data_IF_286792829863
#
_entry.id   IF_286792829863
#
_cell.length_a   1.000
_cell.length_b   1.000
_cell.length_c   1.000
_cell.angle_alpha   90.00
_cell.angle_beta   90.00
_cell.angle_gamma   90.00
#
_symmetry.space_group_name_H-M   'P 1'
#
loop_
_entity.id
_entity.type
_entity.pdbx_description
1 polymer ?
#
# COMPACT_ATOMS: atom_id res chain seq x y z
N UNK A 1 2.10 -32.35 27.48
CA UNK A 1 2.29 -31.58 26.17
C UNK A 1 2.90 -30.35 27.01
N UNK A 2 3.84 -29.48 26.73
CA UNK A 2 4.64 -28.08 27.75
C UNK A 2 4.03 -26.84 26.47
N UNK A 3 3.75 -25.70 27.63
CA UNK A 3 3.46 -24.51 26.99
C UNK A 3 4.73 -23.73 25.83
N UNK A 4 5.76 -24.92 25.91
CA UNK A 4 6.71 -24.44 25.31
C UNK A 4 6.70 -24.65 23.95
N UNK A 5 6.02 -25.88 23.33
CA UNK A 5 5.45 -26.34 22.03
C UNK A 5 4.14 -25.54 21.54
N UNK A 6 3.19 -25.15 22.64
CA UNK A 6 1.51 -24.34 22.01
C UNK A 6 2.81 -22.98 21.21
N UNK A 7 3.62 -22.44 22.17
CA UNK A 7 4.24 -21.10 21.81
C UNK A 7 4.72 -21.61 20.20
N UNK A 8 5.50 -22.51 20.46
CA UNK A 8 6.63 -22.86 18.96
C UNK A 8 5.38 -23.20 18.08
N UNK A 9 4.41 -23.56 17.80
CA UNK A 9 3.34 -24.09 16.74
C UNK A 9 2.64 -23.16 16.40
N UNK A 10 2.27 -22.06 17.35
CA UNK A 10 1.28 -20.41 16.75
C UNK A 10 2.77 -19.92 16.11
N UNK A 11 3.88 -19.59 16.64
CA UNK A 11 4.83 -19.25 15.76
C UNK A 11 4.95 -19.65 14.70
N UNK A 12 5.42 -20.96 14.41
CA UNK A 12 5.14 -21.74 13.16
C UNK A 12 4.29 -21.46 12.35
N UNK A 13 2.80 -20.81 12.82
CA UNK A 13 1.49 -21.05 11.92
C UNK A 13 1.89 -19.69 11.43
N UNK A 14 2.04 -18.68 12.17
CA UNK A 14 2.45 -17.15 12.06
C UNK A 14 3.65 -17.10 10.81
N UNK A 15 4.37 -17.90 11.09
CA UNK A 15 5.61 -17.72 9.88
C UNK A 15 4.92 -18.58 8.60
N UNK A 16 4.08 -19.49 8.45
CA UNK A 16 3.64 -19.97 7.40
C UNK A 16 2.48 -19.50 6.51
N UNK A 17 2.00 -18.59 7.75
CA UNK A 17 0.83 -17.90 7.19
C UNK A 17 1.74 -16.27 6.36
N UNK A 18 2.67 -15.87 6.92
CA UNK A 18 3.26 -14.79 6.77
C UNK A 18 4.09 -15.15 5.29
N UNK A 19 5.07 -16.09 5.67
CA UNK A 19 5.70 -16.16 4.09
C UNK A 19 4.62 -16.26 3.03
N UNK A 20 3.08 -16.84 3.08
CA UNK A 20 2.13 -17.02 1.50
C UNK A 20 1.55 -15.80 1.92
N UNK A 21 1.49 -14.59 3.02
CA UNK A 21 0.87 -13.53 2.35
C UNK A 21 2.46 -12.70 1.56
N UNK A 22 3.54 -12.61 2.13
CA UNK A 22 4.78 -12.22 1.61
C UNK A 22 5.18 -12.63 -0.32
N UNK A 23 4.50 -14.21 0.40
CA UNK A 23 4.93 -14.64 -1.66
C UNK A 23 3.68 -13.76 -2.36
N UNK A 24 2.19 -13.79 -1.82
CA UNK A 24 1.56 -12.92 -2.77
C UNK A 24 1.15 -11.93 -2.72
N UNK A 25 1.87 -11.16 -2.02
CA UNK A 25 2.01 -9.65 -2.43
C UNK A 25 3.49 -9.46 -3.50
N UNK A 26 3.88 -10.51 -3.19
CA UNK A 26 5.36 -10.15 -3.92
C UNK A 26 4.85 -10.82 -5.92
N UNK A 27 4.07 -11.40 -5.20
CA UNK A 27 3.27 -11.97 -6.99
C UNK A 27 2.73 -11.03 -7.67
N UNK A 28 1.95 -10.07 -6.90
CA UNK A 28 1.26 -9.00 -7.44
C UNK A 28 2.13 -7.84 -7.59
N UNK A 29 2.57 -7.64 -6.56
CA UNK A 29 4.54 -7.02 -7.39
C UNK A 29 4.52 -7.25 -8.56
N UNK A 30 4.95 -8.26 -8.49
CA UNK A 30 5.78 -8.31 -9.92
C UNK A 30 4.56 -8.66 -11.09
N UNK A 31 3.34 -8.62 -10.75
CA UNK A 31 2.32 -8.69 -12.11
C UNK A 31 2.23 -7.02 -12.30
N UNK A 32 2.14 -6.33 -11.11
CA UNK A 32 1.93 -5.00 -11.36
C UNK A 32 3.13 -4.13 -12.21
N UNK A 33 4.29 -4.69 -12.18
CA UNK A 33 5.57 -4.29 -12.59
C UNK A 33 5.89 -4.48 -13.74
N UNK A 34 4.91 -5.39 -14.60
CA UNK A 34 5.34 -6.34 -16.05
C UNK A 34 3.84 -5.70 -16.65
N UNK A 35 2.89 -5.19 -15.84
CA UNK A 35 1.89 -4.40 -16.87
C UNK A 35 1.91 -2.92 -16.70
N UNK A 36 2.81 -1.92 -16.06
CA UNK A 36 3.14 -0.81 -15.77
C UNK A 36 3.93 -0.47 -16.89
N UNK A 37 3.88 0.56 -18.04
CA UNK A 37 5.10 0.65 -18.83
C UNK A 37 6.20 1.85 -18.26
N UNK A 38 7.56 1.26 -18.59
CA UNK A 38 8.51 1.67 -17.54
C UNK A 38 8.57 2.79 -18.22
N UNK A 39 8.43 3.79 -16.54
CA UNK A 39 8.60 5.28 -16.24
C UNK A 39 9.89 5.41 -16.17
N UNK A 40 10.44 6.02 -17.51
CA UNK A 40 11.16 6.88 -17.49
C UNK A 40 11.49 7.97 -16.62
N UNK A 41 12.87 8.52 -16.43
CA UNK A 41 12.96 9.78 -15.61
C UNK A 41 11.90 10.73 -15.34
N UNK A 42 10.86 10.56 -14.37
CA UNK A 42 9.74 11.35 -14.58
C UNK A 42 10.29 12.68 -13.50
N UNK A 43 10.53 13.76 -14.57
CA UNK A 43 11.08 15.40 -13.66
C UNK A 43 10.01 15.03 -13.32
N UNK A 44 9.74 15.28 -11.56
CA UNK A 44 8.85 15.29 -10.89
C UNK A 44 8.22 16.27 -11.00
N UNK A 45 6.89 15.64 -11.40
CA UNK A 45 5.73 16.40 -12.62
C UNK A 45 4.36 17.30 -10.95
N UNK A 46 5.09 18.37 -10.39
CA UNK A 46 4.62 18.95 -9.39
C UNK A 46 3.26 19.44 -9.66
N UNK A 47 2.51 19.31 -9.08
CA UNK A 47 1.11 19.25 -9.14
C UNK A 47 0.26 20.73 -10.15
N UNK A 48 1.67 21.70 -9.15
CA UNK A 48 1.11 23.22 -9.16
C UNK A 48 0.48 23.50 -7.48
N UNK A 49 0.13 25.35 -7.90
CA UNK A 49 -0.54 25.60 -6.51
C UNK A 49 -1.71 25.04 -6.48
N UNK A 50 -2.29 24.66 -5.19
CA UNK A 50 -3.69 24.22 -4.42
C UNK A 50 -4.53 25.22 -5.02
N UNK A 51 -5.69 24.33 -5.56
CA UNK A 51 -7.01 25.00 -6.32
C UNK A 51 -7.84 24.93 -5.12
N UNK A 52 -8.06 24.03 -4.50
CA UNK A 52 -9.32 23.78 -3.40
C UNK A 52 -9.29 22.13 -2.74
N UNK A 53 -9.31 22.53 -1.44
CA UNK A 53 -9.66 20.66 -0.86
C UNK A 53 -11.01 20.89 -0.34
N UNK A 54 -11.44 19.86 -0.63
CA UNK A 54 -12.55 19.06 -0.01
C UNK A 54 -12.54 18.05 1.01
N UNK A 55 -13.21 18.37 2.30
CA UNK A 55 -12.74 16.91 2.60
C UNK A 55 -14.12 16.11 3.07
N UNK A 56 -13.69 14.87 3.26
CA UNK A 56 -14.61 13.84 2.53
C UNK A 56 -14.64 12.79 4.30
N UNK A 57 -15.39 11.88 4.34
CA UNK A 57 -15.20 11.30 5.35
C UNK A 57 -14.45 10.19 5.51
N UNK A 58 -13.14 9.95 6.02
CA UNK A 58 -12.25 9.05 5.87
C UNK A 58 -11.10 9.31 5.64
N UNK A 59 -11.11 11.15 4.86
CA UNK A 59 -10.00 11.98 4.02
C UNK A 59 -10.64 13.33 2.90
N UNK A 60 -10.26 13.17 1.80
CA UNK A 60 -11.12 13.89 1.45
C UNK A 60 -10.01 13.87 -0.07
N UNK A 61 -10.33 15.27 -0.48
CA UNK A 61 -9.32 15.32 -2.18
C UNK A 61 -9.05 16.82 -2.10
N UNK A 62 -7.60 16.81 -2.94
CA UNK A 62 -6.73 18.50 -2.89
C UNK A 62 -6.85 18.18 -4.22
N UNK A 63 -7.23 19.39 -5.08
CA UNK A 63 -7.14 19.76 -6.63
C UNK A 63 -6.05 20.50 -6.62
N UNK A 64 -5.28 20.57 -7.14
CA UNK A 64 -4.48 20.87 -7.86
C UNK A 64 -4.54 21.61 -9.43
N UNK A 65 -3.32 22.37 -9.23
CA UNK A 65 -3.46 22.98 -10.76
C UNK A 65 -3.67 22.04 -11.91
N UNK A 66 -2.62 20.92 -12.33
CA UNK A 66 -2.93 19.92 -12.62
C UNK A 66 -3.00 18.31 -12.71
N UNK A 67 -3.29 18.32 -11.30
CA UNK A 67 -3.70 16.83 -11.11
C UNK A 67 -4.42 17.19 -9.45
N UNK A 68 -5.38 16.05 -9.29
CA UNK A 68 -5.62 15.82 -7.64
C UNK A 68 -5.19 14.59 -6.73
N UNK A 69 -5.01 14.93 -5.58
CA UNK A 69 -5.11 13.57 -4.43
C UNK A 69 -5.53 14.09 -4.14
N UNK A 70 -6.05 12.27 -3.44
CA UNK A 70 -7.26 11.52 -2.68
C UNK A 70 -6.40 10.94 -1.83
N UNK A 71 -6.72 11.28 -0.51
CA UNK A 71 -5.89 10.99 0.59
C UNK A 71 -7.65 10.20 1.80
N UNK A 72 -7.33 9.48 2.03
CA UNK A 72 -7.47 8.11 2.45
C UNK A 72 -7.17 7.78 3.66
N UNK A 73 -7.44 7.99 4.92
CA UNK A 73 -7.29 7.41 6.32
C UNK A 73 -8.00 6.29 6.68
N UNK A 74 -7.15 5.23 7.15
CA UNK A 74 -7.80 4.26 7.85
C UNK A 74 -7.09 3.97 9.36
N UNK A 75 -7.68 3.45 10.18
CA UNK A 75 -7.47 2.59 11.33
C UNK A 75 -7.06 1.89 11.98
N UNK A 76 -6.41 1.42 12.26
CA UNK A 76 -5.77 0.44 13.10
C UNK A 76 -5.01 -0.05 14.71
#
# INVERSE_FOLDING_TARGET
>A
MDARDLVRSVKMIGTAGALRSVRSAWRRQRADALWLPRQGAERARVPGPVRSAEAQPGGGVVRFARSSLLVRVTAG
#
